data_IF_431606795141
#
_entry.id   IF_431606795141
#
_cell.length_a   1.000
_cell.length_b   1.000
_cell.length_c   1.000
_cell.angle_alpha   90.00
_cell.angle_beta   90.00
_cell.angle_gamma   90.00
#
_symmetry.space_group_name_H-M   'P 1'
#
loop_
_entity.id
_entity.type
_entity.pdbx_description
1 polymer ?
#
# COMPACT_ATOMS: atom_id res chain seq x y z
N UNK A 1 -7.41 -1.04 30.64
CA UNK A 1 -6.37 -0.03 29.48
C UNK A 1 -7.17 -0.93 28.53
N UNK A 2 -7.60 0.25 27.39
CA UNK A 2 -8.32 -0.07 26.13
C UNK A 2 -7.35 -0.83 24.87
N UNK A 3 -6.91 -2.24 24.71
CA UNK A 3 -6.49 -2.52 23.75
C UNK A 3 -6.76 -1.37 22.28
N UNK A 4 -5.62 -0.65 21.81
CA UNK A 4 -5.61 0.09 20.94
C UNK A 4 -5.57 -0.76 19.67
N UNK A 5 -7.14 -0.73 18.86
CA UNK A 5 -7.51 -2.07 17.45
C UNK A 5 -6.82 -1.91 16.83
N UNK A 6 -5.86 -2.46 16.10
CA UNK A 6 -5.11 -3.04 15.05
C UNK A 6 -6.01 -2.61 13.75
N UNK A 7 -5.39 -1.44 12.86
CA UNK A 7 -6.29 -1.42 11.65
C UNK A 7 -5.88 -2.52 10.35
N UNK A 8 -5.13 -3.67 10.94
CA UNK A 8 -4.72 -4.71 10.10
C UNK A 8 -5.72 -5.20 9.50
N UNK A 9 -7.07 -5.99 10.22
CA UNK A 9 -8.08 -6.69 9.80
C UNK A 9 -8.59 -5.61 8.51
N UNK A 10 -9.19 -4.73 8.82
CA UNK A 10 -9.98 -3.89 7.91
C UNK A 10 -9.24 -3.31 6.67
N UNK A 11 -8.22 -3.21 6.83
CA UNK A 11 -7.09 -2.37 5.96
C UNK A 11 -6.95 -3.36 4.87
N UNK A 12 -6.93 -4.93 5.55
CA UNK A 12 -6.57 -6.12 4.64
C UNK A 12 -7.75 -6.30 3.85
N UNK A 13 -9.23 -6.35 4.57
CA UNK A 13 -10.40 -6.65 3.65
C UNK A 13 -11.27 -5.96 2.84
N UNK A 14 -10.76 -4.45 3.24
CA UNK A 14 -10.66 -3.00 2.17
C UNK A 14 -9.67 -3.36 1.19
N UNK A 15 -8.43 -3.50 1.19
CA UNK A 15 -7.65 -3.79 -0.09
C UNK A 15 -8.27 -4.83 -0.78
N UNK A 16 -8.64 -5.99 -0.27
CA UNK A 16 -8.88 -7.05 -0.91
C UNK A 16 -10.23 -6.56 -1.48
N UNK A 17 -11.14 -5.87 -1.23
CA UNK A 17 -13.05 -5.32 -1.77
C UNK A 17 -12.26 -4.87 -2.89
N UNK A 18 -11.49 -3.71 -2.47
CA UNK A 18 -10.75 -2.68 -3.72
C UNK A 18 -10.04 -3.41 -4.77
N UNK A 19 -9.38 -4.59 -4.68
CA UNK A 19 -8.44 -5.44 -5.59
C UNK A 19 -9.33 -5.84 -6.58
N UNK A 20 -10.57 -6.54 -5.94
CA UNK A 20 -11.43 -7.28 -6.13
C UNK A 20 -12.02 -6.51 -7.86
N UNK A 21 -12.53 -5.47 -7.04
CA UNK A 21 -13.22 -4.36 -7.88
C UNK A 21 -12.58 -3.90 -8.96
N UNK A 22 -11.23 -3.67 -8.68
CA UNK A 22 -10.19 -3.37 -10.02
C UNK A 22 -10.15 -4.24 -10.82
N UNK A 23 -10.09 -5.33 -10.47
CA UNK A 23 -10.05 -6.63 -11.40
C UNK A 23 -11.25 -6.81 -12.16
N UNK A 24 -12.44 -6.60 -11.89
CA UNK A 24 -13.65 -6.64 -12.42
C UNK A 24 -13.65 -5.61 -13.41
N UNK A 25 -13.08 -4.26 -13.31
CA UNK A 25 -12.98 -3.14 -13.94
C UNK A 25 -12.17 -2.95 -14.81
N UNK A 26 -10.89 -3.69 -14.43
CA UNK A 26 -9.60 -4.13 -15.67
C UNK A 26 -10.11 -5.40 -16.50
N UNK A 27 -11.09 -6.25 -16.43
CA UNK A 27 -11.47 -6.90 -17.23
C UNK A 27 -12.65 -6.60 -18.36
N UNK A 28 -13.43 -6.08 -17.39
CA UNK A 28 -14.38 -4.91 -18.28
C UNK A 28 -13.60 -4.24 -19.55
N UNK A 29 -12.75 -3.43 -18.67
CA UNK A 29 -11.91 -2.18 -19.93
C UNK A 29 -11.29 -3.47 -21.08
N UNK A 30 -10.51 -4.93 -20.73
CA UNK A 30 -10.19 -5.67 -21.23
C UNK A 30 -11.13 -5.64 -22.85
N UNK A 31 -12.22 -6.05 -22.15
CA UNK A 31 -13.43 -6.83 -23.14
C UNK A 31 -13.80 -5.39 -24.54
N UNK A 32 -14.20 -4.06 -23.71
CA UNK A 32 -13.84 -2.86 -24.39
C UNK A 32 -13.25 -2.05 -25.01
N UNK A 33 -11.82 -2.96 -24.70
CA UNK A 33 -10.31 -2.26 -26.11
C UNK A 33 -10.67 -2.16 -27.08
N UNK A 34 -11.78 -3.26 -27.39
CA UNK A 34 -11.63 -3.20 -29.29
C UNK A 34 -12.83 -1.83 -29.48
N UNK A 35 -13.21 -1.56 -28.87
CA UNK A 35 -14.83 -0.56 -28.78
C UNK A 35 -13.99 1.44 -28.38
N UNK A 36 -12.90 1.31 -28.12
CA UNK A 36 -11.85 2.49 -28.17
C UNK A 36 -11.52 2.94 -29.24
N UNK A 37 -11.34 4.35 -29.32
CA UNK A 37 -10.99 4.93 -30.68
C UNK A 37 -9.28 3.78 -31.04
N UNK A 38 -8.70 3.96 -32.08
CA UNK A 38 -8.04 3.42 -32.41
C UNK A 38 -6.29 4.16 -32.14
N UNK A 39 -6.90 5.57 -32.25
CA UNK A 39 -5.55 6.65 -31.54
C UNK A 39 -5.29 6.39 -30.23
N UNK A 40 -6.33 6.02 -29.33
CA UNK A 40 -5.75 5.86 -28.04
C UNK A 40 -5.37 3.98 -27.63
N UNK A 41 -5.95 3.17 -28.18
CA UNK A 41 -5.52 1.63 -28.46
C UNK A 41 -4.18 1.10 -28.69
N UNK A 42 -3.98 2.23 -29.86
CA UNK A 42 -2.25 1.72 -30.48
C UNK A 42 -1.36 2.67 -30.39
N UNK A 43 -1.75 3.87 -29.63
CA UNK A 43 -0.77 5.16 -28.96
C UNK A 43 0.37 3.87 -28.27
N UNK A 44 1.91 5.12 -28.58
CA UNK A 44 3.18 4.22 -28.05
C UNK A 44 3.08 2.29 -27.57
N UNK A 45 2.75 2.07 -28.99
CA UNK A 45 2.70 0.38 -29.31
C UNK A 45 1.74 -0.21 -28.77
N UNK A 46 0.76 0.49 -28.08
CA UNK A 46 -0.33 -0.12 -26.83
C UNK A 46 -0.34 -0.36 -25.39
N UNK A 47 1.38 -0.24 -25.02
CA UNK A 47 1.36 0.04 -23.76
C UNK A 47 0.87 0.90 -23.02
N UNK A 48 1.12 2.09 -22.85
CA UNK A 48 0.78 3.48 -22.02
C UNK A 48 -0.42 2.91 -21.58
N UNK A 49 -2.08 2.90 -22.34
CA UNK A 49 -3.27 2.39 -21.54
C UNK A 49 -3.22 1.44 -20.41
N UNK A 50 -2.43 0.29 -20.87
CA UNK A 50 -2.45 -0.88 -19.57
C UNK A 50 -1.60 -0.22 -18.30
N UNK A 51 -0.40 0.50 -18.73
CA UNK A 51 0.34 0.94 -17.46
C UNK A 51 -0.52 1.82 -16.56
N UNK A 52 -1.11 3.01 -17.34
CA UNK A 52 -2.09 3.87 -16.70
C UNK A 52 -2.96 3.38 -15.69
N UNK A 53 -3.71 2.03 -15.97
CA UNK A 53 -4.56 1.56 -15.56
C UNK A 53 -4.24 0.85 -14.42
N UNK A 54 -2.71 -0.16 -14.37
CA UNK A 54 -2.18 -0.35 -13.69
C UNK A 54 -1.58 0.33 -12.73
N UNK A 55 -1.40 1.72 -12.57
CA UNK A 55 -1.11 2.57 -11.84
C UNK A 55 -2.34 3.18 -11.43
N UNK A 56 -3.59 3.63 -12.25
CA UNK A 56 -4.68 3.58 -11.24
C UNK A 56 -5.09 2.42 -10.25
N UNK A 57 -4.84 1.00 -10.35
CA UNK A 57 -5.33 0.13 -9.76
C UNK A 57 -4.29 0.32 -8.23
N UNK A 58 -3.32 0.43 -8.58
CA UNK A 58 -2.50 0.69 -7.35
C UNK A 58 -2.44 1.54 -7.09
N UNK A 59 -2.79 2.82 -7.20
CA UNK A 59 -3.79 3.87 -6.50
C UNK A 59 -4.74 3.54 -5.50
N UNK A 60 -5.81 3.21 -6.12
CA UNK A 60 -7.03 2.69 -5.67
C UNK A 60 -7.04 1.68 -4.29
N UNK A 61 -6.26 0.40 -4.47
CA UNK A 61 -5.57 0.25 -3.66
C UNK A 61 -4.76 0.87 -2.19
N UNK A 62 -3.79 1.12 -2.68
CA UNK A 62 -2.92 1.76 -1.38
C UNK A 62 -3.54 2.96 -1.08
N UNK A 63 -4.91 3.48 -2.23
CA UNK A 63 -5.72 4.69 -0.97
C UNK A 63 -6.59 3.93 -0.10
N UNK A 64 -6.74 3.32 -0.36
CA UNK A 64 -7.91 1.76 0.27
C UNK A 64 -7.86 1.42 1.41
N UNK A 65 -6.39 0.83 1.25
CA UNK A 65 -5.66 0.23 2.47
C UNK A 65 -5.11 1.46 3.56
N UNK A 66 -4.87 2.29 2.88
CA UNK A 66 -4.05 4.22 3.49
C UNK A 66 -5.36 4.67 4.32
N UNK A 67 -6.29 4.47 3.94
CA UNK A 67 -7.45 4.90 4.48
C UNK A 67 -8.16 4.14 6.14
N UNK A 68 -7.69 2.90 6.26
CA UNK A 68 -7.64 2.32 7.55
C UNK A 68 -6.82 3.22 8.82
N UNK A 69 -5.90 3.56 8.78
CA UNK A 69 -4.77 4.12 9.47
C UNK A 69 -3.78 3.16 9.54
N UNK A 70 -3.12 2.88 8.63
CA UNK A 70 -2.05 1.37 8.56
C UNK A 70 -0.54 2.18 9.42
N UNK A 71 -0.92 1.40 10.69
CA UNK A 71 0.21 1.67 11.71
C UNK A 71 1.12 0.72 11.54
N UNK A 72 1.02 -0.86 10.80
CA UNK A 72 1.53 -1.70 10.72
C UNK A 72 2.43 -1.18 9.12
N UNK A 73 3.61 -1.63 9.35
CA UNK A 73 4.53 -1.95 8.09
C UNK A 73 4.41 -3.00 7.19
N UNK A 74 3.60 -4.33 7.87
CA UNK A 74 3.03 -5.79 7.53
C UNK A 74 2.24 -5.48 5.85
N UNK A 75 1.36 -4.01 6.10
CA UNK A 75 0.73 -3.69 4.92
C UNK A 75 0.65 -3.93 3.64
N UNK A 76 2.13 -3.11 3.29
CA UNK A 76 3.34 -2.66 2.39
C UNK A 76 3.16 -4.16 1.24
N UNK A 77 3.39 -5.26 1.44
CA UNK A 77 3.38 -6.53 0.83
C UNK A 77 1.75 -7.21 0.65
N UNK A 78 1.02 -6.42 1.46
CA UNK A 78 -0.06 -6.95 1.24
C UNK A 78 -0.66 -6.25 -0.05
N UNK A 79 -0.41 -4.97 0.27
CA UNK A 79 -0.74 -3.63 -1.09
C UNK A 79 0.07 -4.30 -1.84
N UNK A 80 0.98 -4.81 -1.96
CA UNK A 80 2.10 -5.12 -3.52
C UNK A 80 0.96 -6.32 -4.31
N UNK A 81 0.56 -6.90 -3.33
CA UNK A 81 0.29 -8.97 -4.00
C UNK A 81 -1.34 -8.15 -4.15
N UNK A 82 -2.06 -7.50 -3.32
CA UNK A 82 -3.32 -7.30 -3.82
C UNK A 82 -3.28 -6.64 -5.25
N UNK A 83 -2.68 -5.32 -5.07
CA UNK A 83 -2.61 -4.62 -7.00
C UNK A 83 -2.08 -5.33 -7.63
N UNK A 84 -0.41 -6.44 -8.04
CA UNK A 84 0.02 -7.02 -8.79
C UNK A 84 -1.38 -8.74 -9.17
N UNK A 85 -1.98 -8.99 -8.28
CA UNK A 85 -3.44 -9.81 -7.91
C UNK A 85 -4.45 -8.90 -8.65
N UNK A 86 -4.93 -7.94 -8.55
CA UNK A 86 -6.04 -7.30 -9.03
C UNK A 86 -5.63 -7.22 -10.73
N UNK A 87 -4.53 -6.77 -10.80
CA UNK A 87 -4.36 -6.51 -12.75
C UNK A 87 -4.15 -8.10 -13.32
N UNK A 88 -3.34 -8.61 -12.79
CA UNK A 88 -3.36 -10.64 -13.17
C UNK A 88 -4.87 -11.02 -13.44
N UNK A 89 -5.63 -11.20 -12.41
CA UNK A 89 -7.01 -11.52 -12.05
C UNK A 89 -8.20 -10.69 -13.19
N UNK A 90 -7.93 -9.08 -13.58
CA UNK A 90 -8.54 -8.40 -14.40
C UNK A 90 -8.06 -8.95 -15.34
N UNK A 91 -6.57 -9.36 -16.19
CA UNK A 91 -6.32 -9.73 -17.40
C UNK A 91 -7.21 -10.92 -18.03
N UNK A 92 -6.56 -12.07 -16.72
CA UNK A 92 -7.38 -13.62 -16.76
C UNK A 92 -8.76 -13.45 -17.55
N UNK A 93 -9.55 -12.83 -16.21
CA UNK A 93 -11.28 -12.59 -16.64
C UNK A 93 -11.17 -12.17 -17.95
N UNK A 94 -10.75 -10.55 -18.39
CA UNK A 94 -11.29 -10.04 -19.57
C UNK A 94 -10.78 -11.04 -20.65
N UNK A 95 -9.51 -11.39 -20.53
CA UNK A 95 -8.93 -12.77 -21.63
C UNK A 95 -9.51 -13.64 -21.80
N UNK A 96 -10.44 -14.27 -20.71
CA UNK A 96 -10.90 -15.96 -20.78
C UNK A 96 -12.36 -15.69 -21.74
N UNK A 97 -12.84 -14.24 -20.99
CA UNK A 97 -14.09 -14.39 -21.92
C UNK A 97 -14.08 -13.98 -23.34
N UNK A 98 -13.20 -12.95 -23.79
CA UNK A 98 -12.58 -12.33 -25.03
C UNK A 98 -12.48 -13.69 -26.01
N UNK A 99 -11.46 -14.66 -25.67
CA UNK A 99 -11.06 -16.29 -26.22
C UNK A 99 -11.94 -16.93 -26.76
N UNK A 100 -13.17 -16.97 -25.46
CA UNK A 100 -14.14 -17.79 -25.73
C UNK A 100 -15.81 -17.25 -26.89
N UNK A 101 -15.44 -15.77 -26.48
CA UNK A 101 -16.98 -15.22 -27.38
C UNK A 101 -16.03 -14.93 -28.76
N UNK A 102 -14.32 -15.64 -29.29
CA UNK A 102 -13.82 -15.50 -30.44
C UNK A 102 -14.12 -16.45 -31.35
N UNK A 103 -13.88 -18.05 -29.95
CA UNK A 103 -14.19 -19.36 -30.64
C UNK A 103 -15.59 -19.74 -30.81
N UNK A 104 -16.36 -19.35 -30.06
CA UNK A 104 -18.40 -19.10 -30.73
C UNK A 104 -18.51 -18.52 -31.86
N UNK A 105 -17.97 -17.47 -32.33
CA UNK A 105 -18.47 -16.49 -33.40
C UNK A 105 -17.17 -16.30 -34.40
N UNK A 106 -16.68 -17.58 -35.20
CA UNK A 106 -15.31 -16.73 -35.82
C UNK A 106 -15.62 -16.29 -37.04
N UNK A 107 -14.61 -15.25 -37.15
CA UNK A 107 -15.60 -13.81 -37.94
C UNK A 107 -15.91 -12.59 -37.66
N UNK A 108 -16.38 -12.73 -35.92
CA UNK A 108 -17.46 -11.32 -35.89
C UNK A 108 -16.45 -9.88 -35.51
N UNK A 109 -17.21 -9.05 -36.26
CA UNK A 109 -16.28 -7.85 -36.19
C UNK A 109 -16.54 -6.90 -35.35
N UNK A 110 -17.59 -7.19 -34.50
CA UNK A 110 -18.72 -6.93 -33.23
C UNK A 110 -17.44 -7.06 -31.88
N UNK A 111 -17.03 -6.06 -30.99
CA UNK A 111 -16.66 -6.69 -29.54
C UNK A 111 -17.62 -7.60 -28.79
N UNK A 112 -16.59 -8.16 -27.88
CA UNK A 112 -17.36 -8.99 -27.20
C UNK A 112 -18.51 -8.53 -26.42
N UNK A 113 -19.43 -8.67 -26.28
CA UNK A 113 -20.77 -7.87 -25.61
C UNK A 113 -21.39 -8.24 -24.56
N UNK A 114 -22.02 -7.65 -23.21
CA UNK A 114 -22.32 -8.61 -22.52
C UNK A 114 -23.51 -9.46 -22.35
N UNK A 115 -23.56 -9.77 -23.62
CA UNK A 115 -24.40 -11.05 -23.56
C UNK A 115 -23.32 -12.17 -23.74
N UNK A 116 -21.92 -12.18 -23.73
CA UNK A 116 -20.91 -12.88 -23.72
C UNK A 116 -20.20 -13.39 -22.46
N UNK A 117 -20.67 -12.20 -21.68
CA UNK A 117 -20.06 -12.62 -20.07
C UNK A 117 -21.05 -13.69 -19.16
N UNK A 118 -20.48 -14.85 -19.27
CA UNK A 118 -21.37 -16.06 -18.75
C UNK A 118 -20.43 -17.08 -18.36
N UNK A 119 -20.89 -17.55 -17.31
CA UNK A 119 -19.73 -18.36 -16.73
C UNK A 119 -19.59 -19.47 -17.30
N UNK A 120 -19.56 -19.87 -18.42
CA UNK A 120 -19.59 -20.71 -19.35
C UNK A 120 -18.18 -20.00 -20.18
N UNK A 121 -18.72 -18.76 -20.71
CA UNK A 121 -17.52 -18.63 -21.54
C UNK A 121 -15.95 -18.54 -20.86
N UNK A 122 -16.17 -17.94 -19.43
CA UNK A 122 -14.90 -17.42 -18.58
C UNK A 122 -14.31 -18.98 -18.41
N UNK A 123 -14.88 -20.00 -17.82
CA UNK A 123 -14.65 -21.58 -17.53
C UNK A 123 -14.25 -22.10 -19.17
N UNK A 124 -14.32 -21.93 -20.44
CA UNK A 124 -14.02 -22.25 -21.59
C UNK A 124 -13.03 -22.02 -22.04
N UNK A 125 -12.51 -20.02 -21.93
CA UNK A 125 -11.86 -19.42 -22.25
C UNK A 125 -10.65 -19.55 -21.57
N UNK A 126 -10.48 -19.60 -20.04
CA UNK A 126 -9.63 -19.99 -18.77
C UNK A 126 -8.34 -20.50 -19.10
N UNK A 127 -8.12 -21.89 -19.98
CA UNK A 127 -7.20 -22.22 -20.08
C UNK A 127 -5.94 -21.68 -20.69
N UNK A 128 -6.58 -20.73 -21.82
CA UNK A 128 -5.89 -19.77 -22.72
C UNK A 128 -5.93 -18.67 -22.73
N UNK A 129 -6.30 -18.15 -21.64
CA UNK A 129 -5.87 -16.94 -20.94
C UNK A 129 -4.84 -17.19 -19.67
N UNK A 130 -4.60 -18.17 -19.02
CA UNK A 130 -3.80 -18.92 -18.69
C UNK A 130 -2.04 -18.81 -18.94
N UNK A 131 -2.39 -19.72 -20.27
CA UNK A 131 -1.40 -19.84 -21.24
C UNK A 131 -0.40 -19.10 -21.45
N UNK A 132 -0.90 -17.61 -21.35
CA UNK A 132 -0.53 -16.30 -21.71
C UNK A 132 0.73 -16.14 -20.14
N UNK A 133 0.49 -16.38 -18.92
CA UNK A 133 1.35 -16.81 -17.96
C UNK A 133 2.92 -17.71 -17.83
N UNK A 134 2.16 -18.87 -18.82
CA UNK A 134 2.97 -20.41 -19.19
C UNK A 134 3.63 -19.61 -20.37
N UNK A 135 3.50 -19.11 -21.42
CA UNK A 135 4.71 -19.18 -22.29
C UNK A 135 5.62 -17.78 -22.41
N UNK A 136 6.80 -18.21 -23.01
CA UNK A 136 8.41 -17.82 -22.88
C UNK A 136 8.39 -16.26 -22.23
N UNK A 137 8.93 -15.73 -21.74
CA UNK A 137 9.34 -14.25 -21.41
C UNK A 137 9.14 -13.14 -22.39
N UNK A 138 10.22 -13.76 -23.04
CA UNK A 138 10.30 -12.88 -24.72
C UNK A 138 8.75 -12.65 -25.30
N UNK A 139 7.78 -12.75 -25.37
CA UNK A 139 6.28 -12.81 -25.65
C UNK A 139 5.12 -12.39 -24.76
N UNK A 140 5.61 -12.87 -23.02
CA UNK A 140 4.51 -12.50 -21.75
C UNK A 140 5.21 -11.81 -21.66
N UNK A 141 6.42 -10.94 -21.50
CA UNK A 141 7.21 -9.63 -20.44
C UNK A 141 5.95 -8.52 -20.54
N UNK A 142 5.04 -7.66 -21.43
CA UNK A 142 4.21 -6.73 -21.08
C UNK A 142 3.35 -6.88 -19.68
N UNK A 143 2.71 -8.21 -19.99
CA UNK A 143 1.50 -8.92 -18.91
C UNK A 143 2.42 -8.83 -17.54
N UNK A 144 3.81 -9.25 -17.84
CA UNK A 144 4.46 -9.17 -16.72
C UNK A 144 5.16 -7.86 -15.99
N UNK A 145 5.30 -6.74 -16.62
CA UNK A 145 5.48 -5.47 -16.59
C UNK A 145 4.13 -4.98 -15.72
N UNK A 146 2.99 -5.07 -16.44
CA UNK A 146 1.85 -4.30 -15.58
C UNK A 146 1.61 -4.83 -14.18
N UNK A 147 1.98 -6.10 -14.11
CA UNK A 147 1.96 -6.88 -12.73
C UNK A 147 2.78 -6.27 -11.82
N UNK A 148 3.91 -5.56 -12.29
CA UNK A 148 5.14 -5.60 -11.73
C UNK A 148 5.32 -4.02 -11.12
N UNK A 149 4.49 -3.07 -11.98
CA UNK A 149 4.00 -1.78 -11.98
C UNK A 149 3.10 -1.45 -11.22
N UNK A 150 2.22 -2.14 -10.80
CA UNK A 150 1.26 -2.04 -9.98
C UNK A 150 1.53 -2.43 -8.51
N UNK A 151 2.57 -3.70 -8.60
CA UNK A 151 3.04 -3.94 -7.17
C UNK A 151 3.68 -2.73 -6.92
N UNK A 152 4.88 -2.47 -7.52
CA UNK A 152 5.55 -1.61 -6.92
C UNK A 152 4.71 -0.35 -6.49
N UNK A 153 3.92 0.08 -7.25
CA UNK A 153 3.80 1.59 -7.08
C UNK A 153 2.75 1.46 -5.88
N UNK A 154 2.30 0.63 -5.25
CA UNK A 154 1.15 0.29 -4.00
C UNK A 154 2.25 0.15 -3.17
N UNK A 155 3.24 -0.82 -3.15
CA UNK A 155 4.27 -1.07 -2.35
C UNK A 155 4.95 0.65 -1.67
N UNK A 156 5.37 1.19 -2.75
CA UNK A 156 6.02 2.19 -2.46
C UNK A 156 5.25 3.27 -1.76
N UNK A 157 3.51 3.55 -2.30
CA UNK A 157 2.42 4.54 -1.77
C UNK A 157 2.10 3.83 -0.25
N UNK A 158 2.24 2.93 -0.19
CA UNK A 158 1.63 1.89 1.14
C UNK A 158 3.04 2.35 1.91
N UNK A 159 3.92 2.03 1.84
CA UNK A 159 5.15 2.33 2.75
C UNK A 159 5.44 4.05 2.80
N UNK A 160 5.34 4.93 1.80
CA UNK A 160 5.51 6.20 2.20
C UNK A 160 4.56 7.01 2.94
N UNK A 161 3.05 5.94 3.15
CA UNK A 161 2.10 6.77 4.07
C UNK A 161 2.40 6.21 5.06
N UNK A 162 2.91 4.97 5.17
CA UNK A 162 3.14 4.23 6.92
C UNK A 162 4.27 5.22 7.14
N UNK A 163 5.16 5.59 6.89
CA UNK A 163 6.10 6.58 7.18
C UNK A 163 6.06 7.83 7.39
N UNK A 164 5.20 8.28 6.92
CA UNK A 164 4.70 9.56 7.42
C UNK A 164 3.69 9.32 8.36
N UNK A 165 2.85 8.45 8.29
CA UNK A 165 2.01 8.41 9.86
C UNK A 165 2.40 8.36 10.52
N UNK A 166 3.57 7.26 10.51
CA UNK A 166 4.71 7.08 11.90
C UNK A 166 5.65 8.70 12.33
N UNK A 167 5.80 9.44 11.33
CA UNK A 167 6.91 10.61 11.54
C UNK A 167 5.88 11.48 12.16
N UNK A 168 4.49 11.96 11.66
CA UNK A 168 3.70 12.72 11.97
C UNK A 168 3.08 12.50 13.40
N UNK A 169 3.20 11.07 14.03
CA UNK A 169 2.70 10.13 15.36
C UNK A 169 4.26 10.72 16.18
N UNK A 170 4.97 9.96 16.14
CA UNK A 170 6.30 10.84 16.71
C UNK A 170 6.48 12.63 16.93
N UNK A 171 6.47 13.24 16.19
CA UNK A 171 6.46 14.69 16.31
C UNK A 171 5.10 14.87 17.39
N UNK A 172 3.54 14.55 17.14
CA UNK A 172 2.87 14.15 17.99
C UNK A 172 2.96 13.86 19.68
N UNK A 173 3.58 13.09 19.51
CA UNK A 173 4.24 12.52 21.03
C UNK A 173 5.33 12.88 21.84
N UNK A 174 6.21 13.67 20.52
CA UNK A 174 7.49 14.98 21.33
C UNK A 174 6.46 15.85 21.48
N UNK A 175 5.51 16.57 20.81
CA UNK A 175 4.78 17.68 21.45
C UNK A 175 4.00 17.38 22.66
N UNK A 176 3.33 16.68 22.93
CA UNK A 176 2.33 16.24 23.84
C UNK A 176 3.68 16.00 24.88
N UNK A 177 4.74 15.23 25.01
CA UNK A 177 6.19 15.28 25.92
C UNK A 177 6.43 16.56 26.07
N UNK A 178 6.58 17.29 25.07
CA UNK A 178 7.25 18.33 25.88
C UNK A 178 6.02 19.71 26.66
N UNK A 179 5.01 19.61 25.78
CA UNK A 179 3.93 19.95 26.45
C UNK A 179 3.06 19.48 27.99
N UNK A 180 3.87 18.18 28.00
CA UNK A 180 3.65 17.61 29.60
C UNK A 180 4.91 18.36 30.68
N UNK A 181 6.22 18.38 29.74
CA UNK A 181 7.30 18.54 30.29
C UNK A 181 7.24 20.24 30.82
N UNK A 182 6.14 20.81 29.98
CA UNK A 182 6.04 22.45 30.27
C UNK A 182 5.22 22.38 30.77
N UNK A 183 3.95 22.01 31.29
CA UNK A 183 3.28 21.92 31.87
C UNK A 183 3.65 21.75 33.42
N UNK A 184 4.72 19.93 33.63
CA UNK A 184 5.15 19.84 34.81
C UNK A 184 6.27 20.80 35.04
N UNK A 185 6.80 21.62 34.36
CA UNK A 185 7.77 22.91 34.85
C UNK A 185 7.13 24.39 34.93
N UNK A 186 5.49 24.10 34.61
CA UNK A 186 4.84 25.27 34.82
C UNK A 186 3.68 24.48 36.46
N UNK A 187 4.00 23.24 36.95
CA UNK A 187 3.49 23.51 38.31
C UNK A 187 4.36 24.55 39.27
N UNK A 188 3.60 25.28 39.60
CA UNK A 188 4.22 26.24 40.35
C UNK A 188 5.21 25.18 41.63
N UNK A 189 6.17 25.06 41.98
CA UNK A 189 6.42 24.75 43.05
C UNK A 189 5.94 24.92 43.95
N UNK A 190 5.14 24.76 44.51
CA UNK A 190 4.01 25.20 45.74
C UNK A 190 5.29 25.18 47.34
N UNK A 191 6.03 26.49 47.11
CA UNK A 191 6.64 27.13 48.18
C UNK A 191 5.63 27.55 48.80
N UNK A 192 5.39 26.51 49.79
CA UNK A 192 4.86 27.54 51.03
C UNK A 192 5.37 28.39 51.69
N UNK A 193 4.53 29.78 52.02
CA UNK A 193 5.24 31.01 52.17
C UNK A 193 6.32 31.00 53.21
N UNK A 194 6.71 29.71 53.75
CA UNK A 194 7.28 29.82 55.21
C UNK A 194 8.38 28.55 55.83
N UNK A 195 9.12 28.44 54.51
CA UNK A 195 10.65 27.74 54.66
C UNK A 195 11.34 29.07 54.53
N UNK A 196 11.98 28.74 55.65
CA UNK A 196 12.91 29.85 55.83
C UNK A 196 14.19 29.45 54.71
N UNK A 197 14.66 30.23 53.74
CA UNK A 197 15.68 30.42 52.83
C UNK A 197 17.23 29.32 53.12
N UNK A 198 17.05 27.75 52.90
CA UNK A 198 17.95 27.02 53.49
C UNK A 198 19.38 27.75 52.10
N UNK A 199 20.28 28.83 53.14
CA UNK A 199 21.82 28.81 52.33
C UNK A 199 22.44 27.44 52.37
N UNK A 200 22.91 27.19 51.10
CA UNK A 200 23.31 26.45 50.23
C UNK A 200 24.48 25.56 51.26
N UNK A 201 24.37 24.66 51.73
CA UNK A 201 25.09 23.68 52.57
C UNK A 201 26.21 23.88 52.25
N UNK A 202 27.62 23.82 52.69
CA UNK A 202 29.07 23.87 52.41
C UNK A 202 28.85 22.60 51.94
N UNK A 203 29.88 22.29 51.16
CA UNK A 203 30.33 20.96 50.30
C UNK A 203 31.12 20.19 51.54
N UNK A 204 30.67 19.13 51.55
CA UNK A 204 31.55 18.52 52.27
C UNK A 204 33.13 17.81 51.38
N UNK A 205 33.88 18.64 51.40
CA UNK A 205 35.66 18.66 51.30
C UNK A 205 36.00 17.20 51.66
N UNK A 206 35.40 16.09 51.91
CA UNK A 206 36.42 15.01 52.21
C UNK A 206 35.64 13.90 51.23
N UNK A 207 36.09 13.48 50.16
CA UNK A 207 36.36 12.66 48.62
C UNK A 207 36.90 11.27 49.71
N UNK A 208 35.84 10.49 50.67
CA UNK A 208 36.43 8.77 51.22
C UNK A 208 36.19 7.97 50.38
N UNK A 209 36.28 7.82 49.13
CA UNK A 209 36.37 6.83 48.06
C UNK A 209 37.47 7.13 46.80
N UNK A 210 38.11 8.19 46.84
CA UNK A 210 39.12 7.94 45.76
C UNK A 210 40.39 7.55 46.27
N UNK A 211 40.90 6.32 45.92
CA UNK A 211 42.35 6.04 46.18
C UNK A 211 42.89 6.95 45.69
N UNK A 212 44.32 7.54 46.14
CA UNK A 212 45.38 8.68 46.07
C UNK A 212 46.21 7.24 44.88
N UNK A 213 46.75 7.56 43.78
CA UNK A 213 47.67 7.38 43.32
C UNK A 213 49.27 8.00 43.84
N UNK A 214 50.03 7.18 44.15
CA UNK A 214 51.54 7.80 44.10
C UNK A 214 51.99 8.64 43.19
N UNK A 215 52.45 9.56 43.91
CA UNK A 215 53.55 10.59 42.57
C UNK A 215 54.52 9.80 42.27
N UNK A 216 55.13 9.91 40.53
CA UNK A 216 56.13 9.02 40.37
C UNK A 216 57.52 10.28 40.81
N UNK A 217 58.57 9.46 40.83
CA UNK A 217 59.69 9.64 40.39
C UNK A 217 60.45 9.10 39.82
#
# INVERSE_FOLDING_TARGET
>A
MSHKRSGLLSGLIVGLLAGLICAAGLGAAVLLQESLPSGITTFGNGLPLPLALSLVIALVVAFAMGAVRPRAFTLAPFAALYAGGAVAAGQIAGLAIMISSAQREPGRQAPAGLSDITLPAFTEGLPGALALYRDPLTQTWPAWLYIAVAALAALVLVALRVTRVRRSQRAQEAQAQAEAEAEEAREPEYRAPFEPAQAPAPKPTTDLFTPRKPARD
#
